data_IF_137670986830
#
_entry.id   IF_137670986830
#
_cell.length_a   1.000
_cell.length_b   1.000
_cell.length_c   1.000
_cell.angle_alpha   90.00
_cell.angle_beta   90.00
_cell.angle_gamma   90.00
#
_symmetry.space_group_name_H-M   'P 1'
#
loop_
_entity.id
_entity.type
_entity.pdbx_description
1 polymer ?
#
# COMPACT_ATOMS: atom_id res chain seq x y z
N UNK A 1 -2.84 -52.12 -16.01
CA UNK A 1 -3.16 -50.80 -16.67
C UNK A 1 -3.42 -50.21 -15.50
N UNK A 2 -2.55 -49.72 -14.93
CA UNK A 2 -3.05 -48.96 -13.65
C UNK A 2 -3.56 -47.37 -13.39
N UNK A 3 -4.32 -46.82 -13.04
CA UNK A 3 -4.91 -45.46 -13.82
C UNK A 3 -3.72 -44.41 -13.03
N UNK A 4 -3.66 -43.19 -13.89
CA UNK A 4 -2.89 -42.36 -13.79
C UNK A 4 -2.98 -41.62 -12.18
N UNK A 5 -2.47 -41.15 -11.31
CA UNK A 5 -2.78 -40.67 -9.96
C UNK A 5 -3.23 -39.10 -10.24
N UNK A 6 -4.15 -38.99 -9.70
CA UNK A 6 -4.65 -37.86 -9.67
C UNK A 6 -3.56 -36.17 -9.48
N UNK A 7 -4.19 -35.25 -10.82
CA UNK A 7 -3.70 -33.99 -10.88
C UNK A 7 -3.30 -33.50 -9.03
N UNK A 8 -1.89 -33.49 -8.92
CA UNK A 8 -1.44 -32.57 -7.84
C UNK A 8 -2.30 -31.21 -7.82
N UNK A 9 -2.13 -30.27 -6.96
CA UNK A 9 -2.60 -28.84 -7.26
C UNK A 9 -1.56 -28.40 -7.73
N UNK A 10 -1.21 -27.78 -8.92
CA UNK A 10 -0.32 -26.74 -9.36
C UNK A 10 0.20 -25.89 -8.17
N UNK A 11 1.65 -26.29 -8.14
CA UNK A 11 2.08 -25.84 -6.85
C UNK A 11 2.19 -24.01 -6.98
N UNK A 12 2.06 -23.28 -5.80
CA UNK A 12 2.09 -21.82 -6.35
C UNK A 12 3.10 -21.47 -7.46
N UNK A 13 2.28 -20.58 -8.08
CA UNK A 13 3.32 -19.71 -9.44
C UNK A 13 4.52 -19.24 -8.92
N UNK A 14 5.85 -19.42 -9.11
CA UNK A 14 6.72 -19.25 -9.16
C UNK A 14 6.80 -17.72 -9.66
N UNK A 15 5.77 -16.97 -10.56
CA UNK A 15 5.78 -15.70 -10.97
C UNK A 15 5.73 -14.57 -10.02
N UNK A 16 6.26 -13.72 -9.55
CA UNK A 16 6.07 -12.59 -9.06
C UNK A 16 5.07 -11.57 -9.51
N UNK A 17 3.59 -11.00 -8.58
CA UNK A 17 2.84 -10.32 -8.98
C UNK A 17 3.55 -9.03 -8.42
N UNK A 18 3.79 -7.61 -9.27
CA UNK A 18 3.61 -6.62 -8.70
C UNK A 18 2.40 -6.00 -8.22
N UNK A 19 1.99 -5.66 -7.40
CA UNK A 19 0.49 -4.36 -7.25
C UNK A 19 0.80 -2.57 -7.00
N UNK A 20 0.37 -2.36 -8.07
CA UNK A 20 0.58 -0.65 -8.70
C UNK A 20 0.18 -0.28 -7.42
N UNK A 21 0.74 0.64 -6.50
CA UNK A 21 0.18 1.43 -5.56
C UNK A 21 -0.92 2.16 -6.05
N UNK A 22 -1.84 2.76 -5.29
CA UNK A 22 -2.96 3.77 -5.38
C UNK A 22 -2.37 4.81 -6.02
N UNK A 23 -3.06 5.58 -6.83
CA UNK A 23 -1.96 6.94 -7.21
C UNK A 23 -2.21 7.68 -6.38
N UNK A 24 -1.53 8.72 -6.36
CA UNK A 24 -1.70 10.27 -5.83
C UNK A 24 -2.68 11.02 -5.93
N UNK A 25 -3.46 11.07 -4.64
CA UNK A 25 -4.69 12.20 -4.82
C UNK A 25 -3.76 13.56 -5.05
N UNK A 26 -3.89 14.79 -5.62
CA UNK A 26 -3.67 15.99 -6.01
C UNK A 26 -2.25 16.35 -6.40
N UNK A 27 -1.55 15.45 -6.57
CA UNK A 27 -0.19 15.88 -6.21
C UNK A 27 0.79 17.46 -6.87
N UNK A 28 -0.40 17.95 -7.82
CA UNK A 28 -0.01 18.98 -8.66
C UNK A 28 -0.60 19.76 -7.69
N UNK A 29 -1.29 20.16 -7.27
CA UNK A 29 -1.78 20.95 -6.03
C UNK A 29 -1.04 20.92 -5.08
N UNK A 30 -0.29 19.95 -4.15
CA UNK A 30 0.62 20.10 -3.23
C UNK A 30 2.28 20.62 -3.87
N UNK A 31 2.35 20.47 -4.96
CA UNK A 31 3.63 20.62 -5.90
C UNK A 31 3.21 22.40 -6.07
N UNK A 32 2.24 22.77 -6.39
CA UNK A 32 1.91 24.08 -6.76
C UNK A 32 1.80 24.77 -4.90
N UNK A 33 1.49 23.96 -3.90
CA UNK A 33 1.03 24.79 -3.03
C UNK A 33 2.45 25.23 -2.27
N UNK A 34 3.48 24.03 -2.48
CA UNK A 34 4.87 24.03 -1.41
C UNK A 34 5.53 24.91 -2.55
N UNK A 35 5.76 25.48 -3.95
CA UNK A 35 6.54 26.14 -4.34
C UNK A 35 6.25 27.61 -4.16
N UNK A 36 4.70 27.53 -4.54
CA UNK A 36 4.10 29.03 -3.69
C UNK A 36 4.36 29.62 -2.20
N UNK A 37 4.19 28.44 -1.31
CA UNK A 37 4.31 28.63 -0.20
C UNK A 37 6.15 29.28 0.03
N UNK A 38 7.09 28.46 -0.08
CA UNK A 38 8.32 28.75 -0.21
C UNK A 38 8.91 30.14 -1.35
N UNK A 39 8.37 30.27 -2.41
CA UNK A 39 8.48 31.31 -3.12
C UNK A 39 7.79 32.32 -2.74
N UNK A 40 6.70 32.47 -2.37
CA UNK A 40 5.92 33.76 -1.01
C UNK A 40 7.20 34.23 0.19
N UNK A 41 7.65 32.96 0.93
CA UNK A 41 8.45 33.12 1.87
C UNK A 41 9.78 33.78 1.54
N UNK A 42 9.94 33.74 0.53
CA UNK A 42 11.64 34.06 0.35
C UNK A 42 11.85 35.53 -0.83
N UNK A 43 9.93 35.72 -1.43
CA UNK A 43 10.32 37.02 -2.03
C UNK A 43 9.48 38.19 -0.62
N UNK A 44 9.04 37.68 0.32
CA UNK A 44 8.75 38.64 1.66
C UNK A 44 9.76 38.82 2.38
N UNK A 45 10.63 37.77 2.61
CA UNK A 45 11.77 38.40 3.32
C UNK A 45 13.04 38.77 2.42
N UNK A 46 13.12 38.87 1.35
CA UNK A 46 14.30 39.13 0.62
C UNK A 46 15.41 38.46 0.58
N UNK A 47 15.21 36.99 0.93
CA UNK A 47 16.04 35.86 0.90
C UNK A 47 16.19 34.81 -0.15
N UNK A 48 16.53 34.51 -1.16
CA UNK A 48 16.43 33.64 -1.99
C UNK A 48 16.49 32.32 -1.42
N UNK A 49 17.48 32.25 -0.69
CA UNK A 49 17.65 30.70 -0.57
C UNK A 49 16.64 29.91 0.39
N UNK A 50 15.64 31.01 0.76
CA UNK A 50 14.74 30.19 1.48
C UNK A 50 13.69 29.37 0.44
N UNK A 51 13.93 29.71 -1.11
CA UNK A 51 13.34 28.77 -1.82
C UNK A 51 13.94 27.35 -2.36
N UNK A 52 15.00 26.98 -2.13
CA UNK A 52 15.74 26.43 -2.32
C UNK A 52 15.14 24.98 -1.62
N UNK A 53 14.78 24.81 -0.25
CA UNK A 53 14.21 23.26 0.10
C UNK A 53 12.52 23.21 -0.57
N UNK A 54 11.87 24.26 -1.13
CA UNK A 54 11.01 23.59 -1.77
C UNK A 54 11.10 22.41 -3.15
N UNK A 55 11.94 22.84 -4.23
CA UNK A 55 12.26 21.60 -5.01
C UNK A 55 12.51 20.54 -4.55
N UNK A 56 13.82 20.54 -3.69
CA UNK A 56 14.08 19.36 -2.98
C UNK A 56 12.84 18.75 -1.98
N UNK A 57 11.78 19.65 -1.55
CA UNK A 57 10.60 18.57 -1.06
C UNK A 57 9.87 17.67 -1.80
N UNK A 58 9.65 18.53 -2.85
CA UNK A 58 8.92 18.19 -4.08
C UNK A 58 9.85 16.75 -4.32
N UNK A 59 11.42 16.84 -4.96
CA UNK A 59 12.25 15.76 -5.17
C UNK A 59 11.58 14.37 -4.39
N UNK A 60 11.95 15.23 -2.81
CA UNK A 60 12.04 13.69 -1.82
C UNK A 60 10.41 13.19 -2.12
N UNK A 61 9.28 13.83 -2.08
CA UNK A 61 8.17 13.60 -2.62
C UNK A 61 7.46 12.66 -3.74
N UNK A 62 8.17 12.84 -4.44
CA UNK A 62 8.32 11.61 -5.89
C UNK A 62 8.94 10.67 -5.36
N UNK A 63 10.63 10.83 -5.25
CA UNK A 63 11.31 10.06 -4.71
C UNK A 63 10.37 8.54 -3.43
N UNK A 64 10.17 9.26 -2.75
CA UNK A 64 9.25 8.17 -1.34
C UNK A 64 8.27 7.42 -2.72
N UNK A 65 7.42 8.15 -3.47
CA UNK A 65 6.67 7.36 -4.29
C UNK A 65 6.95 6.54 -5.10
N UNK A 66 8.06 6.54 -5.43
CA UNK A 66 8.78 5.67 -6.95
C UNK A 66 9.38 4.39 -5.80
N UNK A 67 9.48 4.52 -4.76
CA UNK A 67 10.27 3.33 -4.10
C UNK A 67 8.90 3.13 -3.16
N UNK A 68 7.90 3.10 -3.18
CA UNK A 68 6.63 2.24 -2.65
C UNK A 68 6.13 1.16 -3.70
N UNK A 69 6.56 -0.01 -3.07
CA UNK A 69 6.68 -1.21 -4.28
C UNK A 69 5.98 -2.72 -3.48
N UNK A 70 4.75 -3.00 -3.50
CA UNK A 70 4.57 -3.97 -3.44
C UNK A 70 4.23 -5.44 -4.43
N UNK A 71 5.36 -6.82 -4.12
CA UNK A 71 5.63 -7.64 -4.65
C UNK A 71 4.81 -8.99 -3.89
N UNK A 72 4.07 -9.49 -4.76
CA UNK A 72 3.84 -11.02 -4.13
C UNK A 72 4.56 -11.59 -4.84
N UNK A 73 5.72 -12.61 -4.27
CA UNK A 73 6.40 -13.93 -4.62
C UNK A 73 5.76 -14.89 -4.34
N UNK A 74 6.49 -16.13 -4.39
CA UNK A 74 5.66 -17.19 -3.86
C UNK A 74 5.58 -17.58 -2.83
N UNK A 75 6.66 -17.33 -1.61
CA UNK A 75 6.49 -17.54 -0.16
C UNK A 75 6.07 -16.68 0.84
N UNK A 76 6.51 -15.54 0.39
CA UNK A 76 6.58 -13.96 1.02
C UNK A 76 6.35 -12.97 0.08
N UNK A 77 5.25 -12.21 0.55
CA UNK A 77 5.19 -10.39 -0.28
C UNK A 77 6.57 -9.61 0.71
N UNK A 78 6.86 -8.64 -0.39
CA UNK A 78 7.90 -7.67 -0.08
C UNK A 78 6.99 -6.40 0.01
N UNK A 79 7.29 -5.56 0.69
CA UNK A 79 6.54 -4.07 0.88
C UNK A 79 7.77 -3.30 1.18
N UNK A 80 8.53 -2.73 -0.07
CA UNK A 80 9.47 -1.67 -0.11
C UNK A 80 8.85 0.07 0.25
N UNK A 81 9.61 0.44 0.86
CA UNK A 81 9.13 1.67 1.24
C UNK A 81 10.51 2.49 1.04
N UNK A 82 10.23 3.79 1.16
CA UNK A 82 11.50 4.81 1.39
C UNK A 82 12.34 4.52 2.71
N UNK A 83 11.70 4.11 3.70
CA UNK A 83 12.10 3.62 4.79
C UNK A 83 12.85 1.96 4.93
N UNK A 84 12.92 1.77 3.54
CA UNK A 84 13.43 0.24 3.97
C UNK A 84 12.42 -0.96 3.28
N UNK A 85 13.08 -2.27 3.17
CA UNK A 85 12.45 -3.07 2.84
C UNK A 85 11.99 -3.89 3.75
N UNK A 86 10.14 -4.43 3.94
CA UNK A 86 9.94 -5.38 4.57
C UNK A 86 9.09 -6.88 3.84
N UNK A 87 9.89 -7.66 4.54
CA UNK A 87 9.19 -9.08 3.63
C UNK A 87 8.29 -9.59 4.82
N UNK A 88 7.48 -9.66 4.25
CA UNK A 88 6.24 -10.12 5.23
C UNK A 88 5.48 -12.13 4.88
N UNK A 89 6.34 -13.30 5.14
CA UNK A 89 6.58 -14.12 4.66
C UNK A 89 4.83 -14.84 5.04
N UNK A 90 4.20 -15.28 3.71
CA UNK A 90 2.42 -15.48 3.89
C UNK A 90 1.95 -16.69 5.09
N UNK A 91 2.97 -17.47 5.91
CA UNK A 91 2.72 -18.05 7.22
C UNK A 91 2.96 -17.18 8.37
N UNK A 92 2.74 -15.92 8.26
CA UNK A 92 3.05 -14.81 9.30
C UNK A 92 1.06 -13.80 9.34
N UNK A 93 0.69 -14.60 8.08
CA UNK A 93 -0.68 -13.51 7.90
C UNK A 93 -1.38 -14.85 8.03
N UNK A 94 -2.66 -14.26 9.05
CA UNK A 94 -3.31 -14.72 9.83
C UNK A 94 -4.77 -14.54 8.93
N UNK A 95 -4.88 -13.34 8.49
CA UNK A 95 -6.69 -13.44 7.83
C UNK A 95 -5.92 -12.11 6.78
N UNK A 96 -6.23 -11.69 5.59
CA UNK A 96 -6.02 -10.58 4.84
C UNK A 96 -7.74 -10.13 4.72
N UNK A 97 -7.47 -8.50 4.89
CA UNK A 97 -8.95 -8.25 5.34
C UNK A 97 -9.12 -6.75 4.26
N UNK A 98 -10.33 -7.00 3.47
CA UNK A 98 -10.98 -5.54 2.60
C UNK A 98 -11.18 -4.96 3.88
N UNK A 99 -11.02 -3.13 3.85
CA UNK A 99 -11.16 -2.10 4.56
C UNK A 99 -11.53 -0.90 3.82
N UNK A 100 -12.15 0.05 3.70
CA UNK A 100 -12.27 1.50 3.25
C UNK A 100 -11.66 2.26 4.62
N UNK A 101 -10.35 3.14 3.85
CA UNK A 101 -9.76 3.97 4.70
C UNK A 101 -10.72 5.27 5.01
N UNK A 102 -11.27 6.05 5.66
CA UNK A 102 -11.65 7.28 6.34
C UNK A 102 -10.92 8.37 6.11
N UNK A 103 -9.39 8.08 6.45
CA UNK A 103 -8.34 8.97 7.00
C UNK A 103 -8.08 8.20 8.94
N UNK A 104 -7.54 9.69 8.64
CA UNK A 104 -6.60 9.26 9.96
C UNK A 104 -6.03 10.26 10.60
N UNK A 105 -5.52 10.53 12.09
CA UNK A 105 -4.19 11.40 12.80
C UNK A 105 -3.38 10.46 12.07
N UNK A 106 -2.03 11.40 12.15
CA UNK A 106 -0.94 10.79 11.76
C UNK A 106 -0.13 11.34 13.50
N UNK A 107 -0.07 9.90 13.31
CA UNK A 107 0.98 9.83 14.77
C UNK A 107 2.42 9.65 14.93
N UNK A 108 3.23 9.14 13.80
CA UNK A 108 4.69 8.60 13.63
C UNK A 108 4.12 8.23 11.95
N UNK A 109 4.33 9.25 11.34
CA UNK A 109 3.86 9.04 9.92
C UNK A 109 4.65 9.94 9.07
N UNK A 110 5.02 9.35 8.19
CA UNK A 110 5.59 9.96 6.67
C UNK A 110 4.54 10.69 6.30
N UNK A 111 4.10 11.71 5.34
CA UNK A 111 3.31 11.77 4.74
C UNK A 111 3.25 12.96 3.46
N UNK A 112 3.31 12.36 1.89
CA UNK A 112 3.65 13.02 0.89
C UNK A 112 2.76 12.80 0.02
N UNK A 113 1.61 13.42 -0.83
CA UNK A 113 1.31 13.05 -1.62
C UNK A 113 1.88 11.10 -2.80
N UNK A 114 0.91 10.95 -2.11
CA UNK A 114 1.09 9.07 -3.03
C UNK A 114 2.05 8.41 -1.89
N UNK A 115 2.27 8.93 -0.60
CA UNK A 115 2.86 8.11 -0.29
C UNK A 115 2.60 8.16 1.51
N UNK A 116 1.91 7.51 2.44
CA UNK A 116 1.35 7.48 3.55
C UNK A 116 2.09 6.02 4.44
N UNK A 117 3.48 6.33 5.37
CA UNK A 117 4.12 5.40 5.55
C UNK A 117 4.14 5.84 6.85
N UNK A 118 3.88 4.60 8.07
CA UNK A 118 3.79 4.79 9.40
C UNK A 118 2.75 4.06 10.60
N UNK A 119 3.11 5.44 11.42
CA UNK A 119 1.97 5.13 12.49
C UNK A 119 0.78 6.20 12.24
N UNK A 120 -0.51 5.75 11.88
CA UNK A 120 -1.44 6.17 11.87
C UNK A 120 -2.71 5.90 12.79
N UNK A 121 -3.91 7.07 13.72
CA UNK A 121 -4.86 6.26 14.11
C UNK A 121 -5.85 6.68 13.00
N UNK A 122 -6.63 5.71 12.69
CA UNK A 122 -7.28 5.32 12.09
C UNK A 122 -8.87 5.47 12.46
N UNK A 123 -10.10 6.77 12.51
CA UNK A 123 -11.46 5.93 12.85
C UNK A 123 -12.07 4.84 12.48
N UNK A 124 -12.17 4.61 13.58
CA UNK A 124 -13.18 2.91 13.73
C UNK A 124 -12.04 2.07 13.86
N UNK A 125 -10.68 2.26 13.66
CA UNK A 125 -9.65 0.68 13.45
C UNK A 125 -8.80 1.05 14.55
N UNK A 126 -8.45 2.15 15.08
CA UNK A 126 -7.29 2.68 16.33
C UNK A 126 -6.09 3.20 15.86
N UNK A 127 -4.96 2.75 16.14
CA UNK A 127 -3.86 2.72 15.99
C UNK A 127 -3.50 1.52 15.14
N UNK A 128 -2.88 2.31 13.73
CA UNK A 128 -2.86 1.14 12.85
C UNK A 128 -1.30 1.26 12.24
N UNK A 129 -0.74 0.19 11.64
CA UNK A 129 0.63 1.08 11.22
C UNK A 129 -0.05 0.82 9.30
N UNK A 130 0.43 1.45 8.39
CA UNK A 130 -0.12 1.84 7.15
C UNK A 130 1.43 2.37 6.41
N UNK A 131 1.59 1.35 5.57
CA UNK A 131 2.54 1.31 4.15
C UNK A 131 1.76 1.31 2.72
N UNK A 132 1.51 2.39 2.85
CA UNK A 132 0.59 2.88 1.65
C UNK A 132 0.91 3.99 0.80
N UNK A 133 0.12 4.34 -0.11
CA UNK A 133 0.25 5.85 -0.99
C UNK A 133 -0.82 6.79 -0.42
N UNK A 134 -2.03 6.00 0.31
CA UNK A 134 -2.99 6.98 1.07
C UNK A 134 -3.12 6.75 2.47
N UNK A 135 -3.51 7.41 3.02
CA UNK A 135 -4.49 6.91 4.40
C UNK A 135 -6.28 7.07 4.11
N UNK A 136 -6.81 7.28 3.00
CA UNK A 136 -7.86 6.95 2.18
C UNK A 136 -8.12 5.99 1.47
N UNK A 137 -9.61 5.92 1.21
CA UNK A 137 -10.06 4.86 0.53
C UNK A 137 -10.00 3.40 0.52
N UNK A 138 -10.09 1.86 -0.72
CA UNK A 138 -10.06 1.15 -0.42
C UNK A 138 -8.77 0.54 -0.41
N UNK A 139 -8.37 -0.01 0.93
CA UNK A 139 -6.85 -1.14 1.30
C UNK A 139 -7.49 -2.38 1.39
N UNK A 140 -6.01 -3.10 1.86
CA UNK A 140 -6.14 -4.18 2.42
C UNK A 140 -4.98 -4.08 3.96
N UNK A 141 -5.87 -4.94 4.82
CA UNK A 141 -5.47 -4.76 6.43
C UNK A 141 -4.93 -6.54 6.35
N UNK A 142 -3.28 -6.83 6.18
CA UNK A 142 -2.81 -7.64 6.54
C UNK A 142 -2.10 -8.33 8.08
N UNK A 143 -3.50 -9.31 8.81
CA UNK A 143 -3.23 -9.48 9.94
C UNK A 143 -1.92 -10.35 10.39
N UNK A 144 -0.95 -9.85 11.07
CA UNK A 144 0.40 -10.81 11.19
C UNK A 144 0.01 -11.52 12.36
N UNK A 145 0.90 -12.17 12.75
CA UNK A 145 0.92 -13.14 13.92
C UNK A 145 1.40 -11.87 14.83
N UNK A 146 2.22 -10.74 14.54
CA UNK A 146 2.44 -9.90 15.47
C UNK A 146 1.86 -8.73 15.31
N UNK A 147 0.93 -8.12 15.42
CA UNK A 147 0.25 -6.82 14.77
C UNK A 147 -0.49 -6.81 13.27
N UNK A 148 -0.61 -5.80 12.87
CA UNK A 148 -1.12 -5.48 11.70
C UNK A 148 -0.49 -4.45 11.29
N UNK A 149 -0.63 -4.68 9.28
CA UNK A 149 -0.12 -3.83 8.58
C UNK A 149 -1.13 -3.85 7.18
N UNK A 150 -1.29 -2.29 6.77
CA UNK A 150 -2.30 -2.09 6.44
C UNK A 150 -1.31 -1.97 4.70
N UNK A 151 -1.71 -1.81 3.78
CA UNK A 151 -1.21 -1.42 2.36
C UNK A 151 -2.45 -1.28 1.50
N UNK A 152 -2.17 -0.31 0.88
CA UNK A 152 -3.04 0.34 -0.53
C UNK A 152 -3.22 0.32 -2.00
N UNK A 153 -2.82 -1.16 -2.09
CA UNK A 153 -2.82 -1.37 -4.05
C UNK A 153 -4.00 -0.87 -4.94
N UNK A 154 -3.95 -0.17 -5.42
CA UNK A 154 -4.39 0.67 -6.80
C UNK A 154 -5.68 -0.30 -7.21
N UNK A 155 -5.65 -1.64 -6.93
CA UNK A 155 -6.37 -2.65 -6.76
C UNK A 155 -6.66 -3.79 -5.76
N UNK A 156 -7.77 -3.73 -4.37
CA UNK A 156 -7.64 -4.25 -3.50
C UNK A 156 -7.86 -5.70 -3.62
N UNK A 157 -9.21 -5.85 -5.02
CA UNK A 157 -9.64 -6.99 -4.75
C UNK A 157 -8.78 -8.23 -5.55
N UNK A 158 -7.84 -7.46 -6.53
CA UNK A 158 -6.89 -8.21 -7.27
C UNK A 158 -5.85 -8.82 -5.94
N UNK A 159 -5.63 -7.80 -5.46
CA UNK A 159 -4.45 -8.55 -4.21
C UNK A 159 -5.21 -9.31 -3.49
N UNK A 160 -5.91 -8.97 -2.83
CA UNK A 160 -6.94 -10.31 -1.71
C UNK A 160 -7.43 -11.18 -2.94
N UNK A 161 -7.71 -11.55 -3.68
CA UNK A 161 -7.63 -12.53 -4.73
C UNK A 161 -6.15 -13.25 -4.94
N UNK A 162 -5.36 -12.26 -5.63
CA UNK A 162 -4.02 -13.29 -5.39
C UNK A 162 -3.62 -14.11 -3.47
N UNK A 163 -4.00 -13.07 -2.54
CA UNK A 163 -3.83 -13.54 -1.44
C UNK A 163 -4.14 -14.60 -1.07
N UNK A 164 -5.96 -14.90 -1.56
CA UNK A 164 -7.03 -16.59 -1.52
C UNK A 164 -6.25 -17.31 -1.84
N UNK A 165 -5.34 -17.01 -3.05
CA UNK A 165 -5.21 -18.15 -4.02
C UNK A 165 -3.58 -18.47 -3.58
N UNK A 166 -3.20 -17.83 -2.09
CA UNK A 166 -1.92 -18.60 -1.51
C UNK A 166 -2.44 -19.16 -0.26
N UNK A 167 -3.69 -19.62 0.05
CA UNK A 167 -4.62 -19.98 0.88
C UNK A 167 -4.59 -18.62 2.12
N UNK A 168 -4.32 -17.60 2.13
CA UNK A 168 -4.67 -16.91 2.99
C UNK A 168 -6.51 -17.06 2.96
N UNK A 169 -6.68 -16.82 4.20
CA UNK A 169 -8.22 -16.77 4.58
C UNK A 169 -8.44 -14.87 4.17
N UNK A 170 -8.97 -14.74 3.37
CA UNK A 170 -9.98 -13.79 3.06
C UNK A 170 -11.35 -12.91 3.63
N UNK A 171 -11.02 -11.86 4.71
CA UNK A 171 -12.34 -11.57 4.91
C UNK A 171 -12.46 -10.12 4.06
N UNK A 172 -14.26 -10.12 3.47
CA UNK A 172 -14.09 -8.95 2.97
C UNK A 172 -15.87 -8.89 2.51
N UNK A 173 -16.46 -7.48 2.46
CA UNK A 173 -17.95 -7.36 2.26
C UNK A 173 -18.18 -8.69 1.08
N UNK A 174 -19.88 -8.94 1.17
CA UNK A 174 -19.94 -10.04 -0.11
C UNK A 174 -19.92 -9.85 -1.57
N UNK A 175 -19.96 -8.19 -1.47
CA UNK A 175 -19.79 -8.11 -3.20
C UNK A 175 -18.04 -8.07 -3.41
N UNK A 176 -17.12 -8.02 -2.73
CA UNK A 176 -15.85 -7.98 -2.82
C UNK A 176 -15.22 -9.79 -3.08
N UNK A 177 -16.22 -10.73 -2.22
CA UNK A 177 -15.55 -11.98 -2.26
C UNK A 177 -16.24 -12.57 -3.37
N UNK A 178 -17.54 -11.80 -4.00
CA UNK A 178 -18.21 -12.28 -5.35
C UNK A 178 -17.45 -11.81 -6.32
N UNK A 179 -16.34 -10.50 -6.31
CA UNK A 179 -15.86 -10.63 -7.47
C UNK A 179 -14.46 -11.02 -7.34
N UNK A 180 -13.73 -11.58 -6.68
CA UNK A 180 -12.59 -12.56 -5.91
C UNK A 180 -13.11 -13.81 -6.34
N UNK A 181 -13.78 -14.31 -6.36
CA UNK A 181 -14.45 -15.73 -7.00
C UNK A 181 -14.71 -15.59 -8.53
N UNK A 182 -15.03 -14.34 -9.23
CA UNK A 182 -15.67 -14.85 -10.38
C UNK A 182 -13.86 -14.45 -11.14
N UNK A 183 -12.68 -13.37 -10.42
CA UNK A 183 -11.47 -13.63 -11.22
C UNK A 183 -10.71 -14.80 -10.77
N UNK A 184 -11.21 -15.64 -10.48
CA UNK A 184 -10.44 -17.13 -9.87
C UNK A 184 -11.07 -17.90 -11.13
N UNK A 185 -12.35 -17.45 -11.66
CA UNK A 185 -12.59 -18.46 -12.82
C UNK A 185 -12.15 -17.92 -14.19
N UNK A 186 -11.98 -17.06 -14.76
CA UNK A 186 -11.32 -15.90 -15.37
C UNK A 186 -9.98 -16.03 -15.99
#
# INVERSE_FOLDING_TARGET
MTPPPPDRPQGPSRRWHALAPTPPRDETLWTGLVLLLFGLAAWATGVPWLFAPAPLLVFLAYLARARLIYLLGPEHMVIQTLAGRRTVPYGTIRRAEYLELGGGLRLLATFAPGYAVGWFYLSGIGRQQVLGSTDRGPAVRLHLIRGTVIITPQDPVAALSLLDERGIPVEAPRWVLREIRRRRRS
#
